data_IF_642686876797
#
_entry.id   IF_642686876797
#
_cell.length_a   1.000
_cell.length_b   1.000
_cell.length_c   1.000
_cell.angle_alpha   90.00
_cell.angle_beta   90.00
_cell.angle_gamma   90.00
#
_symmetry.space_group_name_H-M   'P 1'
#
loop_
_entity.id
_entity.type
_entity.pdbx_description
1 polymer ?
#
# COMPACT_ATOMS: atom_id res chain seq x y z
N UNK A 1 28.06 -12.89 0.41
CA UNK A 1 26.54 -12.55 0.49
C UNK A 1 25.53 -13.04 1.28
N UNK A 2 24.89 -12.31 2.08
CA UNK A 2 23.74 -12.98 2.97
C UNK A 2 22.46 -11.93 2.27
N UNK A 3 21.44 -12.87 1.50
CA UNK A 3 20.20 -12.37 1.20
C UNK A 3 19.16 -11.75 2.23
N UNK A 4 18.52 -10.53 2.19
CA UNK A 4 18.17 -10.14 2.97
C UNK A 4 16.60 -9.85 2.52
N UNK A 5 15.58 -10.95 3.03
CA UNK A 5 14.79 -11.37 2.80
C UNK A 5 13.75 -10.59 3.72
N UNK A 6 12.58 -9.98 2.87
CA UNK A 6 12.09 -8.93 3.26
C UNK A 6 10.72 -9.25 4.35
N UNK A 7 10.80 -8.83 5.56
CA UNK A 7 10.74 -9.31 6.52
C UNK A 7 8.48 -8.64 6.67
N UNK A 8 7.92 -9.84 6.72
CA UNK A 8 6.52 -9.41 7.08
C UNK A 8 6.18 -9.55 8.33
N UNK A 9 6.09 -8.82 8.72
CA UNK A 9 5.75 -8.50 10.66
C UNK A 9 4.33 -9.34 10.35
N UNK A 10 4.25 -10.71 10.68
CA UNK A 10 3.31 -11.34 11.41
C UNK A 10 3.60 -11.18 13.13
N UNK A 11 3.26 -10.41 13.63
CA UNK A 11 3.03 -10.59 15.27
C UNK A 11 2.63 -12.06 15.58
N UNK A 12 3.47 -12.91 15.93
CA UNK A 12 3.75 -14.18 16.81
C UNK A 12 3.72 -13.52 17.88
N UNK A 13 3.22 -13.72 18.93
CA UNK A 13 3.38 -13.94 20.31
C UNK A 13 4.20 -14.53 20.60
N UNK A 14 5.19 -14.63 21.30
CA UNK A 14 6.43 -15.71 21.79
C UNK A 14 6.02 -15.31 23.15
N UNK A 15 5.28 -17.75 23.20
CA UNK A 15 4.63 -17.27 24.57
C UNK A 15 5.91 -17.90 25.20
N UNK A 16 6.37 -17.75 26.13
CA UNK A 16 7.71 -18.34 26.92
C UNK A 16 7.57 -19.38 27.52
N UNK A 17 7.99 -20.50 27.54
CA UNK A 17 7.44 -21.51 27.98
C UNK A 17 7.72 -21.56 29.61
N UNK A 18 6.80 -21.52 30.16
CA UNK A 18 6.83 -21.18 31.35
C UNK A 18 5.81 -20.58 32.31
N UNK A 19 5.06 -19.47 31.11
CA UNK A 19 3.74 -19.26 31.77
C UNK A 19 2.80 -20.19 32.47
N UNK A 20 2.41 -20.23 33.74
CA UNK A 20 1.26 -21.11 34.31
C UNK A 20 -0.45 -20.80 33.30
N UNK A 21 -1.28 -21.33 33.15
CA UNK A 21 -2.48 -21.27 32.43
C UNK A 21 -2.92 -20.45 32.75
N UNK A 22 -3.48 -19.28 32.73
CA UNK A 22 -4.94 -18.27 33.43
C UNK A 22 -5.61 -19.22 33.81
N UNK A 23 -6.12 -19.62 35.16
CA UNK A 23 -6.36 -20.15 35.67
C UNK A 23 -8.32 -20.05 36.00
N UNK A 24 -8.02 -18.56 35.00
CA UNK A 24 -9.80 -17.81 34.60
C UNK A 24 -9.79 -17.59 33.40
N UNK A 25 -10.73 -18.61 32.73
CA UNK A 25 -11.25 -17.77 31.57
C UNK A 25 -12.16 -16.38 32.12
N UNK A 26 -11.97 -15.53 31.63
CA UNK A 26 -12.64 -14.64 32.05
C UNK A 26 -13.78 -14.73 30.92
N UNK A 27 -15.38 -15.09 31.60
CA UNK A 27 -16.51 -15.25 30.97
C UNK A 27 -16.28 -14.12 30.03
N UNK A 28 -16.68 -14.54 28.79
CA UNK A 28 -16.85 -13.60 27.77
C UNK A 28 -18.13 -12.96 27.81
N UNK A 29 -18.52 -11.57 27.29
CA UNK A 29 -20.25 -11.38 27.28
C UNK A 29 -20.79 -11.83 26.51
N UNK A 30 -22.16 -11.60 27.13
CA UNK A 30 -23.24 -12.42 26.22
C UNK A 30 -22.99 -11.38 24.63
N UNK A 31 -23.85 -12.29 24.00
CA UNK A 31 -23.48 -11.35 22.36
C UNK A 31 -24.94 -10.93 22.25
N UNK A 32 -25.00 -9.90 21.94
CA UNK A 32 -25.91 -8.31 21.99
C UNK A 32 -26.18 -8.12 21.23
N UNK A 33 -27.44 -8.09 20.67
CA UNK A 33 -28.51 -7.55 19.37
C UNK A 33 -27.73 -6.21 18.59
N UNK A 34 -26.97 -5.97 17.80
CA UNK A 34 -27.11 -4.72 17.10
C UNK A 34 -27.96 -3.68 16.76
N UNK A 35 -27.80 -2.91 17.80
CA UNK A 35 -28.72 -1.46 17.62
C UNK A 35 -27.95 -0.36 17.44
N UNK A 36 -27.65 -0.06 16.09
CA UNK A 36 -27.47 1.11 15.65
C UNK A 36 -27.98 2.38 16.68
N UNK A 37 -27.19 3.56 16.58
CA UNK A 37 -27.98 4.78 17.14
C UNK A 37 -29.21 5.42 15.81
N UNK A 38 -29.93 5.39 16.50
CA UNK A 38 -31.54 6.04 15.77
C UNK A 38 -31.30 7.28 14.85
N UNK A 39 -30.10 8.54 15.63
CA UNK A 39 -30.01 9.66 15.40
C UNK A 39 -29.28 9.89 14.18
N UNK A 40 -28.45 9.51 13.52
CA UNK A 40 -27.67 9.16 12.55
C UNK A 40 -28.50 8.45 11.26
N UNK A 41 -27.92 8.97 9.99
CA UNK A 41 -27.80 7.92 8.85
C UNK A 41 -27.30 7.09 8.98
N UNK A 42 -27.51 5.62 8.66
CA UNK A 42 -26.65 4.72 8.83
C UNK A 42 -26.65 3.56 7.80
N UNK A 43 -25.34 2.74 7.28
CA UNK A 43 -26.26 1.51 6.83
C UNK A 43 -25.00 0.25 7.53
N UNK A 44 -25.96 -1.13 7.70
CA UNK A 44 -25.38 -1.89 8.13
C UNK A 44 -24.60 -2.91 6.90
N UNK A 45 -23.59 -3.63 6.69
CA UNK A 45 -23.15 -4.63 5.89
C UNK A 45 -22.73 -5.79 6.66
N UNK A 46 -23.59 -6.76 6.64
CA UNK A 46 -23.95 -8.25 7.31
C UNK A 46 -22.18 -9.05 6.60
N UNK A 47 -21.67 -10.24 7.52
CA UNK A 47 -21.13 -11.21 6.78
C UNK A 47 -21.46 -12.28 7.36
N UNK A 48 -22.87 -13.14 7.50
CA UNK A 48 -23.25 -14.10 7.83
C UNK A 48 -22.35 -15.50 8.30
N UNK A 49 -22.36 -15.78 9.83
CA UNK A 49 -20.90 -17.16 9.69
C UNK A 49 -21.98 -18.67 9.01
N UNK A 50 -22.63 -18.62 8.39
CA UNK A 50 -23.31 -19.61 8.02
C UNK A 50 -24.23 -18.94 6.71
N UNK A 51 -24.45 -19.85 5.11
CA UNK A 51 -25.07 -19.44 4.32
C UNK A 51 -26.45 -19.03 4.84
N UNK A 52 -26.97 -17.96 4.19
CA UNK A 52 -28.45 -17.80 4.60
C UNK A 52 -28.89 -17.05 2.85
N UNK A 53 -30.50 -17.83 2.85
CA UNK A 53 -30.79 -17.57 1.89
C UNK A 53 -31.97 -15.98 1.26
N UNK A 54 -31.93 -15.45 2.59
CA UNK A 54 -32.71 -14.05 3.05
C UNK A 54 -32.78 -13.75 4.33
N UNK A 55 -32.21 -12.42 4.45
CA UNK A 55 -32.55 -11.48 5.82
C UNK A 55 -33.73 -11.03 5.71
N UNK A 56 -34.58 -11.40 6.67
CA UNK A 56 -35.53 -10.98 7.52
C UNK A 56 -35.72 -9.92 8.57
N UNK A 57 -34.64 -9.85 9.22
CA UNK A 57 -34.58 -9.41 10.26
C UNK A 57 -33.00 -8.66 10.84
N UNK A 58 -32.56 -8.53 11.84
CA UNK A 58 -31.18 -7.75 11.62
C UNK A 58 -30.75 -8.74 12.75
N UNK A 59 -29.60 -9.18 12.12
CA UNK A 59 -28.95 -10.17 12.33
C UNK A 59 -28.16 -9.25 13.48
N UNK A 60 -27.58 -10.85 14.47
CA UNK A 60 -27.36 -10.51 16.21
C UNK A 60 -25.73 -11.48 15.89
N UNK A 61 -24.76 -10.63 16.72
CA UNK A 61 -23.57 -11.00 16.87
C UNK A 61 -23.38 -12.65 16.73
N UNK A 62 -24.14 -12.96 17.52
CA UNK A 62 -24.29 -14.73 16.71
C UNK A 62 -24.47 -15.10 15.11
N UNK A 63 -24.83 -14.42 14.63
CA UNK A 63 -25.43 -15.00 13.41
C UNK A 63 -24.45 -14.01 12.53
N UNK A 64 -23.77 -13.10 12.60
CA UNK A 64 -22.88 -12.53 11.37
C UNK A 64 -21.83 -11.19 12.25
N UNK A 65 -21.04 -11.72 11.50
CA UNK A 65 -20.19 -10.02 12.04
C UNK A 65 -21.03 -8.78 11.38
N UNK A 66 -21.42 -7.79 11.87
CA UNK A 66 -21.24 -6.52 11.38
C UNK A 66 -20.45 -5.24 10.81
N UNK A 67 -20.65 -4.66 9.85
CA UNK A 67 -20.01 -3.34 9.86
C UNK A 67 -20.64 -2.35 9.54
N UNK A 68 -20.69 -1.25 10.61
CA UNK A 68 -21.77 -0.23 10.54
C UNK A 68 -21.01 1.26 10.31
N UNK A 69 -21.24 1.72 9.37
CA UNK A 69 -21.05 3.10 8.73
C UNK A 69 -22.34 4.11 8.87
N UNK A 70 -21.35 5.18 9.73
CA UNK A 70 -22.74 6.16 9.42
C UNK A 70 -22.23 7.57 9.11
N UNK A 71 -23.15 7.98 8.63
CA UNK A 71 -23.24 8.87 7.50
C UNK A 71 -23.87 9.93 8.54
N UNK A 72 -22.76 11.61 7.80
CA UNK A 72 -23.45 13.16 7.40
C UNK A 72 -24.72 13.21 6.90
N UNK A 73 -25.17 14.53 7.40
CA UNK A 73 -26.12 14.99 6.34
C UNK A 73 -25.94 15.15 4.91
N UNK A 74 -24.79 15.15 4.61
CA UNK A 74 -24.26 15.36 3.17
C UNK A 74 -23.93 13.41 2.65
N UNK A 75 -24.31 12.76 3.33
CA UNK A 75 -23.98 11.15 3.15
C UNK A 75 -22.62 10.92 3.21
N UNK A 76 -21.37 11.70 3.30
CA UNK A 76 -20.42 11.47 3.82
C UNK A 76 -20.22 10.40 5.17
N UNK A 77 -19.43 9.41 4.74
CA UNK A 77 -19.10 8.42 6.27
C UNK A 77 -18.27 9.00 6.99
N UNK A 78 -19.21 9.33 8.29
CA UNK A 78 -17.89 9.60 9.59
C UNK A 78 -17.57 8.96 10.36
N UNK A 79 -18.20 7.36 10.44
CA UNK A 79 -17.90 7.11 11.64
C UNK A 79 -17.74 5.57 10.93
N UNK A 80 -16.89 4.86 10.98
CA UNK A 80 -16.75 3.02 11.01
C UNK A 80 -17.03 2.49 11.74
N UNK A 81 -17.81 1.36 12.35
CA UNK A 81 -18.18 0.74 13.85
C UNK A 81 -17.90 -0.91 12.84
N UNK A 82 -17.04 -1.88 13.50
CA UNK A 82 -17.19 -3.24 13.36
C UNK A 82 -17.47 -3.67 14.74
N UNK A 83 -18.72 -4.23 14.96
CA UNK A 83 -19.18 -4.70 15.73
C UNK A 83 -19.02 -6.07 16.86
N UNK A 84 -18.76 -5.99 18.07
CA UNK A 84 -17.92 -7.36 18.65
C UNK A 84 -16.83 -7.68 18.38
N UNK A 85 -15.62 -7.09 17.25
CA UNK A 85 -14.52 -7.16 16.64
C UNK A 85 -13.62 -7.36 17.61
N UNK A 86 -13.34 -7.09 18.93
CA UNK A 86 -12.45 -7.25 19.84
C UNK A 86 -12.41 -8.82 20.56
N UNK A 87 -11.06 -8.82 21.26
CA UNK A 87 -11.09 -10.10 21.96
C UNK A 87 -11.77 -10.33 23.08
N UNK A 88 -12.24 -8.65 23.49
CA UNK A 88 -13.90 -8.35 24.64
C UNK A 88 -14.55 -8.24 23.72
N UNK A 89 -15.12 -9.06 22.65
CA UNK A 89 -16.58 -8.64 22.12
C UNK A 89 -16.94 -7.59 22.19
N UNK A 90 -16.10 -6.07 22.29
CA UNK A 90 -16.23 -4.78 22.16
C UNK A 90 -16.22 -4.23 20.20
N UNK A 91 -17.14 -3.27 20.05
CA UNK A 91 -16.53 -2.46 19.07
C UNK A 91 -15.73 -2.52 18.66
N UNK A 92 -15.27 -2.19 17.40
CA UNK A 92 -14.23 -1.53 17.13
C UNK A 92 -14.21 -0.50 15.75
N UNK A 93 -14.08 0.87 16.53
CA UNK A 93 -14.50 2.32 16.02
C UNK A 93 -13.14 2.59 14.87
N UNK A 94 -13.82 2.95 13.54
CA UNK A 94 -12.55 4.20 13.30
C UNK A 94 -13.55 5.01 12.73
N UNK A 95 -12.96 6.41 13.33
CA UNK A 95 -13.34 7.84 13.04
C UNK A 95 -12.65 8.05 11.75
N UNK A 96 -13.96 8.89 10.65
CA UNK A 96 -13.77 9.08 9.57
C UNK A 96 -14.07 10.91 9.48
N UNK A 97 -12.80 11.69 9.27
CA UNK A 97 -12.80 13.17 9.21
C UNK A 97 -12.38 13.59 8.12
N UNK A 98 -13.46 13.71 7.06
CA UNK A 98 -12.76 14.80 6.05
C UNK A 98 -12.46 16.05 6.20
N UNK A 99 -11.38 16.33 5.23
CA UNK A 99 -10.18 17.86 5.74
C UNK A 99 -11.52 19.25 5.14
N UNK A 100 -10.82 20.13 5.54
CA UNK A 100 -11.47 21.32 5.20
C UNK A 100 -12.22 21.46 3.74
N UNK A 101 -11.29 20.72 2.85
CA UNK A 101 -11.79 20.65 1.39
C UNK A 101 -12.29 19.70 1.43
N UNK A 102 -12.91 19.15 2.08
CA UNK A 102 -14.16 17.85 1.28
C UNK A 102 -13.69 16.46 1.32
N UNK A 103 -12.27 16.80 1.15
CA UNK A 103 -11.58 15.20 0.92
C UNK A 103 -11.21 14.42 1.73
N UNK A 104 -11.93 13.19 1.68
CA UNK A 104 -11.58 11.53 2.42
C UNK A 104 -10.65 11.36 2.49
N UNK A 105 -9.90 10.33 3.73
CA UNK A 105 -8.71 10.15 3.72
C UNK A 105 -7.16 11.21 3.57
N UNK A 106 -7.60 12.18 4.06
CA UNK A 106 -6.44 13.09 4.13
C UNK A 106 -5.58 12.72 5.71
N UNK A 107 -6.36 12.16 6.67
CA UNK A 107 -6.09 11.44 7.84
C UNK A 107 -7.11 10.26 7.99
N UNK A 108 -6.60 9.51 7.90
CA UNK A 108 -7.02 8.16 8.10
C UNK A 108 -6.47 7.17 8.99
N UNK A 109 -7.46 7.13 10.71
CA UNK A 109 -7.08 6.80 11.67
C UNK A 109 -7.54 5.23 12.04
N UNK A 110 -6.47 5.17 12.74
CA UNK A 110 -6.33 3.72 13.60
C UNK A 110 -7.30 3.17 14.30
N UNK A 111 -7.82 2.34 14.09
CA UNK A 111 -9.23 1.92 14.67
C UNK A 111 -9.51 1.46 15.86
N UNK A 112 -9.74 1.59 16.97
CA UNK A 112 -9.76 1.59 18.00
C UNK A 112 -11.10 1.14 19.10
N UNK A 113 -10.49 0.49 20.56
CA UNK A 113 -11.50 -0.32 21.15
C UNK A 113 -12.55 0.27 21.50
N UNK A 114 -13.76 0.39 21.39
CA UNK A 114 -14.88 0.76 22.20
C UNK A 114 -15.15 0.31 23.17
N UNK A 115 -16.32 0.83 23.87
CA UNK A 115 -16.72 0.41 25.43
C UNK A 115 -18.09 -0.24 25.49
N UNK A 116 -18.84 -0.31 23.91
CA UNK A 116 -20.04 -1.27 24.05
C UNK A 116 -19.72 -2.21 22.79
N UNK A 117 -20.45 -3.22 22.36
CA UNK A 117 -20.68 -4.09 21.53
C UNK A 117 -22.07 -4.06 20.58
N UNK A 118 -22.64 -2.89 20.82
CA UNK A 118 -24.12 -2.91 19.84
C UNK A 118 -24.00 -2.35 18.99
N UNK A 119 -22.80 -1.42 18.51
CA UNK A 119 -23.27 -1.15 17.15
C UNK A 119 -23.36 0.86 16.94
N UNK A 120 -22.85 1.09 18.33
CA UNK A 120 -23.15 2.77 18.65
C UNK A 120 -22.57 3.78 17.96
N UNK A 121 -22.56 4.86 17.46
CA UNK A 121 -22.55 5.71 17.21
C UNK A 121 -21.28 6.76 18.13
N UNK A 122 -20.14 7.37 18.66
CA UNK A 122 -19.46 7.57 19.10
C UNK A 122 -19.15 9.06 18.94
N UNK A 123 -20.11 10.39 19.38
CA UNK A 123 -19.98 11.26 19.63
C UNK A 123 -18.96 12.65 19.15
N UNK A 124 -17.65 11.99 20.49
CA UNK A 124 -16.51 12.26 19.98
C UNK A 124 -15.19 11.35 19.54
N UNK A 125 -15.41 10.38 18.49
CA UNK A 125 -14.88 9.40 17.90
C UNK A 125 -13.08 9.66 18.03
N UNK A 126 -12.60 10.73 17.47
CA UNK A 126 -11.52 11.38 17.31
C UNK A 126 -10.87 11.52 18.15
N UNK A 127 -10.91 12.15 19.75
CA UNK A 127 -10.94 12.55 20.97
C UNK A 127 -10.78 10.98 22.10
N UNK A 128 -11.79 10.39 21.38
CA UNK A 128 -11.87 8.90 22.27
C UNK A 128 -10.69 7.98 21.74
N UNK A 129 -10.55 8.13 19.86
CA UNK A 129 -9.39 7.60 20.04
C UNK A 129 -8.30 8.27 20.31
N UNK A 130 -7.82 9.23 20.38
CA UNK A 130 -6.68 9.84 21.09
C UNK A 130 -6.29 9.34 22.36
N UNK A 131 -7.35 9.60 23.54
CA UNK A 131 -7.12 8.77 24.76
C UNK A 131 -6.92 7.67 24.46
N UNK A 132 -7.51 6.85 23.82
CA UNK A 132 -7.66 5.02 23.90
C UNK A 132 -6.16 4.99 23.64
N UNK A 133 -5.13 5.66 22.43
CA UNK A 133 -3.99 5.45 22.20
C UNK A 133 -3.17 6.71 22.69
N UNK A 134 -2.80 7.52 23.85
CA UNK A 134 -2.39 8.17 24.78
C UNK A 134 -2.30 7.04 25.58
N UNK A 135 -3.14 6.64 26.51
CA UNK A 135 -3.16 5.24 26.94
C UNK A 135 -2.09 4.09 27.13
N UNK A 136 -2.38 3.84 25.55
CA UNK A 136 -1.00 2.40 25.62
C UNK A 136 -0.12 2.68 25.30
N UNK A 137 0.16 4.01 24.53
CA UNK A 137 1.80 4.53 24.80
C UNK A 137 2.05 5.34 25.33
N UNK A 138 1.59 5.64 27.02
CA UNK A 138 1.79 6.09 28.41
C UNK A 138 2.53 7.31 28.04
N UNK A 139 1.55 7.71 27.04
CA UNK A 139 1.67 9.76 27.18
C UNK A 139 0.81 10.11 27.58
N UNK A 140 0.95 11.40 28.51
CA UNK A 140 -0.08 11.78 29.62
C UNK A 140 -0.75 12.86 29.02
N UNK A 141 0.07 13.52 27.89
CA UNK A 141 -0.27 14.62 27.04
C UNK A 141 -0.30 14.85 25.93
N UNK A 142 -1.14 15.49 25.32
CA UNK A 142 -0.62 15.05 23.56
C UNK A 142 -1.04 13.99 22.64
N UNK A 143 -1.40 14.45 21.25
CA UNK A 143 -2.15 13.81 20.09
C UNK A 143 -0.95 12.49 20.04
N UNK A 144 -1.36 11.84 20.32
CA UNK A 144 -0.72 10.29 19.90
C UNK A 144 -0.32 10.12 18.66
N UNK A 145 -0.90 10.80 17.67
CA UNK A 145 -0.80 10.75 16.16
C UNK A 145 -1.45 9.13 15.67
N UNK A 146 -2.29 8.29 16.24
CA UNK A 146 -2.39 7.25 15.58
C UNK A 146 -3.35 7.40 14.71
N UNK A 147 -2.46 7.62 13.56
CA UNK A 147 -3.45 8.27 12.15
C UNK A 147 -2.58 8.47 10.91
N UNK A 148 -2.32 7.70 9.91
CA UNK A 148 -1.56 8.53 8.50
C UNK A 148 -2.10 9.50 8.29
N UNK A 149 -1.28 10.84 7.58
CA UNK A 149 -1.66 12.03 7.71
C UNK A 149 -0.94 12.49 5.79
N UNK A 150 -1.53 12.55 5.04
CA UNK A 150 -1.54 12.69 3.95
C UNK A 150 -1.47 14.39 3.22
N UNK A 151 -0.42 14.97 2.58
CA UNK A 151 0.22 16.12 2.28
C UNK A 151 -0.70 16.14 0.32
N UNK A 152 -1.24 17.02 0.22
CA UNK A 152 -1.14 17.18 -1.00
C UNK A 152 -0.67 18.55 -1.70
N UNK A 153 -0.19 18.59 -3.03
CA UNK A 153 0.47 20.34 -3.55
C UNK A 153 -0.82 20.91 -3.45
N UNK A 154 -0.84 22.04 -3.87
CA UNK A 154 -2.00 22.78 -3.84
C UNK A 154 -2.21 23.73 -5.47
N UNK A 155 -1.81 22.58 -6.28
CA UNK A 155 -2.37 22.75 -7.55
C UNK A 155 -3.71 22.10 -7.96
N UNK A 156 -4.15 22.27 -9.23
CA UNK A 156 -5.36 21.76 -9.69
C UNK A 156 -5.33 19.98 -9.90
N UNK A 157 -3.55 19.30 -9.94
CA UNK A 157 -3.43 18.10 -10.20
C UNK A 157 -3.29 17.63 -8.63
N UNK A 158 -3.86 18.31 -7.95
CA UNK A 158 -3.70 17.77 -6.21
C UNK A 158 -2.67 16.66 -5.71
N UNK A 159 -1.56 16.49 -6.60
CA UNK A 159 -0.75 15.19 -6.24
C UNK A 159 -0.03 15.12 -5.16
N UNK A 160 -0.21 13.95 -4.49
CA UNK A 160 0.56 13.90 -3.24
C UNK A 160 1.76 13.94 -2.68
N UNK A 161 2.32 14.85 -2.09
CA UNK A 161 3.54 15.08 -2.20
C UNK A 161 4.59 14.91 -0.25
N UNK A 162 3.84 14.16 0.62
CA UNK A 162 3.90 13.65 1.64
C UNK A 162 3.17 12.77 2.60
N UNK A 163 3.54 11.78 2.91
CA UNK A 163 2.63 10.82 3.79
C UNK A 163 2.93 10.41 5.14
N UNK A 164 2.40 10.69 6.29
CA UNK A 164 3.32 9.93 7.46
C UNK A 164 2.85 8.42 7.65
N UNK A 165 3.13 8.20 8.75
CA UNK A 165 2.74 6.87 9.64
C UNK A 165 2.56 7.46 10.46
N UNK A 166 1.46 6.48 11.72
CA UNK A 166 0.91 6.58 12.75
C UNK A 166 2.11 6.54 13.72
N UNK A 167 2.03 7.47 14.53
CA UNK A 167 3.25 7.89 15.94
C UNK A 167 3.87 8.99 15.84
N UNK A 168 4.19 10.28 16.97
CA UNK A 168 4.67 11.00 16.95
C UNK A 168 6.15 11.00 16.21
N UNK A 169 6.53 10.02 16.67
CA UNK A 169 8.31 10.23 15.48
C UNK A 169 7.68 10.11 14.24
N UNK A 170 6.94 9.86 13.48
CA UNK A 170 6.47 10.10 11.89
C UNK A 170 5.47 10.48 11.57
N UNK A 171 5.02 11.74 12.46
CA UNK A 171 4.13 13.01 12.04
C UNK A 171 4.61 13.49 10.77
N UNK A 172 4.16 14.39 10.26
CA UNK A 172 4.30 15.04 8.93
C UNK A 172 5.03 16.24 9.65
N UNK A 173 5.33 16.57 10.60
CA UNK A 173 6.35 17.62 11.10
C UNK A 173 7.65 16.70 11.58
N UNK A 174 7.88 15.60 12.15
CA UNK A 174 8.93 15.27 12.46
C UNK A 174 9.83 14.64 11.67
N UNK A 175 10.03 14.84 10.11
CA UNK A 175 10.99 14.52 9.24
C UNK A 175 11.43 12.92 8.82
N UNK A 176 10.58 12.17 9.69
CA UNK A 176 10.67 10.51 9.15
C UNK A 176 9.51 9.97 8.33
N UNK A 177 9.17 10.58 7.06
CA UNK A 177 8.02 10.56 6.12
C UNK A 177 8.41 10.71 5.24
N UNK A 178 7.18 9.31 4.36
CA UNK A 178 7.42 9.19 2.73
C UNK A 178 7.13 10.65 1.94
N UNK A 179 8.15 11.04 1.07
CA UNK A 179 7.56 12.25 0.36
C UNK A 179 8.05 12.16 -1.29
N UNK A 180 7.52 12.79 -1.49
CA UNK A 180 7.31 12.56 -3.71
C UNK A 180 7.14 13.97 -3.99
N UNK A 181 8.46 13.62 -5.03
CA UNK A 181 8.67 14.77 -5.87
C UNK A 181 8.16 14.30 -7.24
N UNK A 182 7.72 15.41 -8.35
CA UNK A 182 7.12 15.29 -9.46
C UNK A 182 8.08 16.03 -10.28
N UNK A 183 8.90 15.74 -11.84
CA UNK A 183 9.55 16.41 -12.58
C UNK A 183 8.92 15.79 -13.66
N UNK A 184 9.80 16.47 -14.81
CA UNK A 184 10.22 15.89 -16.21
C UNK A 184 11.97 15.79 -15.97
N UNK A 185 12.24 14.60 -17.07
CA UNK A 185 13.78 13.90 -17.03
C UNK A 185 14.27 15.17 -17.70
N UNK A 186 15.89 15.31 -17.40
CA UNK A 186 16.84 15.74 -18.18
C UNK A 186 17.33 15.62 -19.21
N UNK A 187 18.39 16.39 -19.65
CA UNK A 187 19.15 16.02 -20.92
C UNK A 187 20.09 14.40 -20.45
N UNK A 188 20.56 13.68 -20.60
CA UNK A 188 21.37 12.43 -20.86
C UNK A 188 21.22 12.24 -19.59
N UNK A 189 19.76 12.04 -18.93
CA UNK A 189 19.75 11.15 -17.36
C UNK A 189 18.70 9.95 -17.68
N UNK A 190 18.17 9.33 -18.77
CA UNK A 190 18.25 8.18 -18.89
C UNK A 190 18.36 7.71 -20.58
N UNK A 191 19.02 6.11 -20.56
CA UNK A 191 19.33 5.74 -21.59
C UNK A 191 18.32 5.01 -22.47
N UNK A 192 18.15 5.09 -23.61
CA UNK A 192 17.53 4.49 -24.83
C UNK A 192 17.52 3.28 -24.55
N UNK A 193 17.43 2.18 -24.72
CA UNK A 193 17.40 0.67 -24.89
C UNK A 193 16.32 0.28 -26.13
N UNK A 194 16.85 -0.52 -27.50
CA UNK A 194 16.38 -0.98 -28.18
C UNK A 194 16.40 -2.78 -27.51
N UNK A 195 15.59 -3.32 -28.03
CA UNK A 195 15.98 -4.93 -28.09
C UNK A 195 15.13 -5.62 -28.91
N UNK A 196 16.33 -6.11 -30.04
CA UNK A 196 15.68 -6.25 -31.89
C UNK A 196 16.26 -8.03 -31.74
N UNK A 197 15.41 -8.78 -32.57
CA UNK A 197 15.98 -10.20 -32.37
C UNK A 197 17.34 -10.51 -31.62
N UNK A 198 17.12 -10.24 -30.25
CA UNK A 198 17.68 -11.27 -29.12
C UNK A 198 19.10 -9.85 -28.83
N UNK A 199 18.85 -8.98 -29.69
CA UNK A 199 20.16 -8.20 -29.51
C UNK A 199 19.44 -6.79 -29.04
N UNK A 200 20.49 -6.18 -27.65
CA UNK A 200 20.19 -5.20 -26.86
C UNK A 200 21.07 -3.98 -27.21
N UNK A 201 20.75 -2.33 -27.46
CA UNK A 201 21.34 -1.39 -28.21
C UNK A 201 20.88 -0.26 -27.50
N UNK A 202 21.73 0.34 -26.95
CA UNK A 202 21.70 1.44 -25.94
C UNK A 202 22.15 2.72 -27.32
N UNK A 203 20.67 3.16 -27.77
CA UNK A 203 20.73 4.15 -28.90
C UNK A 203 21.01 5.83 -28.71
N UNK A 204 21.57 6.02 -27.71
CA UNK A 204 21.62 7.50 -27.02
C UNK A 204 20.66 7.96 -25.18
N UNK A 205 20.01 9.21 -25.32
CA UNK A 205 19.12 9.26 -24.25
C UNK A 205 18.02 9.70 -24.72
N UNK A 206 16.82 9.63 -23.87
CA UNK A 206 15.54 10.07 -24.07
C UNK A 206 15.89 12.25 -23.94
N UNK A 207 15.38 12.67 -24.93
CA UNK A 207 15.28 14.27 -24.61
C UNK A 207 14.44 14.63 -23.11
N UNK A 208 15.21 15.76 -22.69
CA UNK A 208 14.37 16.82 -21.82
C UNK A 208 13.17 16.62 -21.72
N UNK A 209 12.71 16.72 -20.72
CA UNK A 209 11.05 16.54 -20.64
C UNK A 209 10.70 15.68 -21.18
N UNK A 210 10.65 14.71 -21.97
CA UNK A 210 10.27 13.35 -22.87
C UNK A 210 9.26 12.36 -21.40
N UNK A 211 10.17 12.06 -20.58
CA UNK A 211 9.65 11.19 -19.05
C UNK A 211 9.13 12.41 -18.20
N UNK A 212 8.26 11.25 -16.90
CA UNK A 212 7.74 11.60 -16.08
C UNK A 212 8.78 10.95 -15.05
N UNK A 213 8.85 12.10 -14.44
CA UNK A 213 9.79 11.63 -13.41
C UNK A 213 9.11 11.34 -11.59
N UNK A 214 9.11 10.78 -11.23
CA UNK A 214 8.59 10.79 -9.57
C UNK A 214 9.57 10.15 -8.82
N UNK A 215 10.23 10.81 -7.82
CA UNK A 215 10.96 10.81 -6.88
C UNK A 215 10.58 10.35 -5.48
N UNK A 216 10.72 9.27 -4.88
CA UNK A 216 10.08 9.19 -3.71
C UNK A 216 11.29 8.56 -2.68
N UNK A 217 11.44 9.65 -1.31
CA UNK A 217 12.19 9.68 -0.56
C UNK A 217 11.55 9.07 1.01
N UNK A 218 11.86 7.42 1.00
CA UNK A 218 11.67 6.96 2.53
C UNK A 218 11.96 7.38 3.73
N UNK A 219 11.17 7.33 4.62
CA UNK A 219 11.60 7.60 6.72
C UNK A 219 13.01 7.35 6.48
N UNK A 220 13.25 6.75 6.64
CA UNK A 220 15.15 6.84 6.44
C UNK A 220 16.18 7.83 5.49
N UNK A 221 15.47 8.54 4.55
CA UNK A 221 16.07 8.77 3.74
C UNK A 221 16.45 8.14 2.11
N UNK A 222 15.72 7.01 2.03
CA UNK A 222 16.32 6.49 0.90
C UNK A 222 15.53 7.08 -0.45
N UNK A 223 16.54 6.78 -1.48
CA UNK A 223 15.09 7.77 -2.61
C UNK A 223 15.28 6.82 -3.86
N UNK A 224 14.21 6.50 -3.91
CA UNK A 224 13.94 5.79 -5.48
C UNK A 224 13.19 6.86 -6.81
N UNK A 225 14.22 6.70 -7.81
CA UNK A 225 13.64 7.85 -8.40
C UNK A 225 12.46 6.56 -9.71
N UNK A 226 11.56 6.71 -10.34
CA UNK A 226 10.81 6.41 -11.41
C UNK A 226 10.69 7.14 -12.50
N UNK A 227 10.87 6.68 -13.90
CA UNK A 227 10.84 7.42 -14.79
C UNK A 227 9.75 6.55 -16.31
N UNK A 228 8.72 7.25 -16.03
CA UNK A 228 7.65 6.54 -16.38
C UNK A 228 7.30 7.60 -18.11
N UNK A 229 6.89 6.77 -19.08
CA UNK A 229 6.62 7.11 -20.59
C UNK A 229 5.44 7.79 -20.44
N UNK A 230 4.83 8.36 -21.48
CA UNK A 230 3.81 8.95 -21.77
C UNK A 230 2.18 7.87 -21.88
N UNK A 231 3.05 6.68 -22.06
CA UNK A 231 1.61 5.30 -21.92
C UNK A 231 1.42 4.84 -20.46
N UNK A 232 2.24 5.51 -19.79
CA UNK A 232 2.69 4.86 -18.54
C UNK A 232 3.42 3.59 -18.28
N UNK A 233 4.30 3.29 -19.08
CA UNK A 233 5.23 2.16 -18.94
C UNK A 233 6.06 2.84 -18.31
N UNK A 234 6.75 2.08 -17.01
CA UNK A 234 7.96 2.48 -16.35
C UNK A 234 9.34 2.18 -17.46
N UNK A 235 10.00 3.27 -17.75
CA UNK A 235 11.35 2.84 -18.47
C UNK A 235 12.63 2.51 -17.41
N UNK A 236 12.75 3.15 -16.45
CA UNK A 236 13.77 3.22 -15.47
C UNK A 236 12.96 3.30 -13.92
N UNK A 237 13.75 2.40 -13.10
CA UNK A 237 13.75 2.55 -11.61
C UNK A 237 15.10 2.89 -11.28
N UNK A 238 15.48 3.87 -10.66
CA UNK A 238 16.12 4.19 -9.84
C UNK A 238 16.99 4.05 -8.60
N UNK A 239 17.03 3.57 -7.73
CA UNK A 239 17.87 3.48 -6.51
C UNK A 239 19.07 3.84 -5.91
N UNK A 240 18.76 4.83 -5.33
CA UNK A 240 20.23 5.98 -5.14
C UNK A 240 20.21 5.27 -3.36
N UNK A 241 21.43 4.44 -3.82
CA UNK A 241 22.51 4.41 -2.44
C UNK A 241 23.22 4.90 -1.58
N UNK A 242 23.74 5.92 -1.96
CA UNK A 242 24.54 6.97 -1.45
C UNK A 242 25.03 7.67 -2.06
N UNK A 243 25.88 8.86 -1.93
CA UNK A 243 26.14 10.12 -2.72
C UNK A 243 26.92 9.56 -4.70
N UNK A 244 26.27 9.60 -5.30
CA UNK A 244 26.32 9.30 -6.71
C UNK A 244 26.73 8.14 -7.22
N UNK A 245 26.41 7.36 -6.05
CA UNK A 245 26.23 5.56 -6.56
C UNK A 245 24.55 5.07 -6.37
N UNK A 246 24.16 4.68 -7.90
CA UNK A 246 22.77 4.37 -8.24
C UNK A 246 22.46 3.40 -8.48
N UNK A 247 21.42 2.42 -8.43
CA UNK A 247 21.36 1.05 -8.99
C UNK A 247 19.87 1.51 -10.29
N UNK A 248 20.20 1.18 -11.22
CA UNK A 248 19.47 1.12 -12.35
C UNK A 248 18.96 0.12 -12.88
N UNK A 249 17.50 0.01 -12.60
CA UNK A 249 16.62 -1.21 -13.73
C UNK A 249 16.19 -0.73 -14.71
N UNK A 250 16.35 -1.06 -15.94
CA UNK A 250 15.63 -0.67 -17.23
C UNK A 250 14.69 -1.56 -17.80
N UNK A 251 13.46 -1.25 -17.96
CA UNK A 251 12.74 -1.71 -18.83
C UNK A 251 12.46 -1.32 -20.56
N UNK A 252 12.37 -2.24 -21.17
CA UNK A 252 12.26 -1.91 -22.69
C UNK A 252 10.50 -2.93 -22.92
N UNK A 253 9.94 -2.30 -23.46
CA UNK A 253 9.03 -2.24 -24.16
C UNK A 253 8.46 -3.08 -25.53
N UNK A 254 7.86 -3.51 -26.22
CA UNK A 254 7.54 -3.64 -27.85
C UNK A 254 6.43 -2.40 -28.30
N UNK A 255 6.12 -2.48 -29.28
CA UNK A 255 4.95 -1.76 -29.70
C UNK A 255 3.81 -1.69 -29.38
N UNK A 256 3.35 -2.99 -28.54
CA UNK A 256 2.35 -3.10 -27.44
C UNK A 256 2.31 -2.69 -26.57
N UNK A 257 3.14 -2.30 -25.91
CA UNK A 257 3.49 -2.02 -24.43
C UNK A 257 3.97 -2.87 -23.44
N UNK A 258 4.27 -4.16 -24.06
CA UNK A 258 4.52 -5.90 -23.37
C UNK A 258 6.47 -5.26 -22.86
N UNK A 259 6.22 -5.78 -21.79
CA UNK A 259 7.91 -6.18 -21.36
C UNK A 259 8.54 -7.20 -22.01
N UNK A 260 9.32 -6.45 -22.85
CA UNK A 260 10.62 -7.58 -23.78
C UNK A 260 12.03 -7.56 -23.11
N UNK A 261 12.43 -6.72 -22.46
CA UNK A 261 13.24 -7.30 -21.89
C UNK A 261 13.51 -6.04 -20.25
N UNK A 262 14.16 -7.07 -19.62
CA UNK A 262 14.79 -5.85 -18.40
C UNK A 262 16.15 -6.35 -18.16
N UNK A 263 16.40 -5.17 -17.72
CA UNK A 263 18.20 -4.79 -17.79
C UNK A 263 18.17 -4.38 -16.14
N UNK A 264 19.03 -5.57 -15.26
CA UNK A 264 19.33 -5.43 -13.70
C UNK A 264 20.83 -4.22 -13.68
N UNK A 265 20.39 -3.70 -12.34
CA UNK A 265 21.55 -2.84 -12.18
C UNK A 265 23.03 -3.63 -12.35
N UNK A 266 23.44 -4.51 -12.55
CA UNK A 266 24.63 -4.86 -12.77
C UNK A 266 25.10 -4.80 -13.93
N UNK A 267 23.96 -4.05 -15.11
CA UNK A 267 24.15 -4.20 -16.50
C UNK A 267 23.48 -2.78 -16.68
N UNK A 268 23.46 -1.94 -15.48
CA UNK A 268 22.67 -0.99 -16.01
C UNK A 268 23.43 0.95 -16.28
N UNK A 269 23.14 1.32 -17.34
CA UNK A 269 24.05 2.53 -18.29
C UNK A 269 24.92 2.13 -18.93
N UNK A 270 25.09 0.75 -19.36
CA UNK A 270 25.64 0.57 -20.49
C UNK A 270 25.34 0.33 -21.33
N UNK A 271 26.56 1.02 -23.13
CA UNK A 271 25.84 1.25 -23.97
C UNK A 271 25.63 0.28 -24.85
N UNK A 272 26.64 -0.19 -24.70
CA UNK A 272 26.21 -1.78 -25.32
C UNK A 272 26.51 -3.11 -24.48
N UNK A 273 25.49 -3.63 -25.15
CA UNK A 273 25.58 -5.23 -24.07
C UNK A 273 25.78 -6.25 -25.58
N UNK A 274 26.40 -6.90 -24.84
CA UNK A 274 26.96 -8.17 -25.37
C UNK A 274 25.70 -9.23 -25.01
N UNK A 275 25.73 -10.18 -26.25
CA UNK A 275 24.43 -11.21 -26.49
C UNK A 275 24.86 -12.44 -25.05
N UNK A 276 26.00 -12.46 -24.58
CA UNK A 276 26.44 -13.08 -23.89
C UNK A 276 26.09 -12.20 -22.48
N UNK A 277 26.49 -10.85 -22.12
CA UNK A 277 25.96 -10.58 -21.04
C UNK A 277 24.30 -10.27 -21.01
N UNK A 278 23.71 -10.04 -21.79
CA UNK A 278 22.15 -10.26 -21.87
C UNK A 278 21.85 -11.73 -21.55
N UNK A 279 22.22 -12.20 -22.03
CA UNK A 279 21.69 -13.57 -21.73
C UNK A 279 22.52 -14.09 -20.21
N UNK A 280 23.18 -13.39 -19.95
CA UNK A 280 23.79 -14.03 -18.47
C UNK A 280 22.89 -13.23 -17.20
N UNK A 281 22.17 -11.75 -17.76
CA UNK A 281 22.08 -11.01 -16.57
C UNK A 281 20.51 -10.28 -16.93
N UNK A 282 20.01 -10.29 -18.00
CA UNK A 282 18.62 -9.84 -18.35
C UNK A 282 17.40 -10.78 -18.39
N UNK A 283 16.28 -10.29 -17.79
CA UNK A 283 14.89 -11.12 -18.07
C UNK A 283 14.49 -10.77 -19.32
N UNK A 284 14.06 -11.77 -20.22
CA UNK A 284 13.80 -11.76 -21.61
C UNK A 284 12.05 -12.46 -21.60
N UNK A 285 11.22 -11.85 -22.68
CA UNK A 285 10.09 -12.33 -23.02
C UNK A 285 9.95 -12.10 -24.37
N UNK A 286 8.96 -13.21 -25.32
CA UNK A 286 8.76 -13.49 -26.13
C UNK A 286 7.09 -14.04 -26.00
N UNK A 287 6.08 -13.33 -26.97
CA UNK A 287 4.93 -13.44 -27.15
C UNK A 287 4.30 -13.49 -28.63
N UNK A 288 3.72 -14.25 -28.47
CA UNK A 288 2.40 -14.48 -30.01
C UNK A 288 1.52 -13.71 -30.19
N UNK A 289 1.55 -13.38 -31.40
CA UNK A 289 0.19 -12.48 -32.01
C UNK A 289 -1.06 -12.11 -31.01
N UNK A 290 -1.48 -13.08 -30.29
CA UNK A 290 -2.24 -12.93 -29.09
C UNK A 290 -1.85 -11.97 -27.92
N UNK A 291 -0.84 -12.07 -27.82
CA UNK A 291 -0.08 -11.53 -26.57
C UNK A 291 0.15 -12.45 -25.43
N UNK A 292 0.14 -13.56 -25.87
CA UNK A 292 0.71 -14.70 -24.92
C UNK A 292 1.97 -14.81 -24.85
N UNK A 293 2.72 -15.31 -23.49
CA UNK A 293 4.07 -14.94 -23.54
C UNK A 293 4.56 -16.86 -23.97
N UNK A 294 5.44 -17.01 -25.26
CA UNK A 294 5.78 -18.23 -25.53
C UNK A 294 6.68 -18.46 -25.10
N UNK A 295 7.79 -17.68 -24.93
CA UNK A 295 8.93 -17.86 -24.60
C UNK A 295 9.67 -16.69 -22.86
N UNK A 296 10.09 -17.47 -22.22
CA UNK A 296 10.66 -16.60 -21.19
C UNK A 296 12.24 -17.11 -20.56
N UNK A 297 12.95 -15.96 -20.81
CA UNK A 297 14.60 -16.14 -20.78
C UNK A 297 14.81 -15.67 -19.00
N UNK A 298 15.37 -16.31 -17.95
CA UNK A 298 15.91 -15.91 -16.71
C UNK A 298 17.31 -15.97 -16.64
N UNK A 299 17.95 -15.14 -16.01
CA UNK A 299 19.58 -14.57 -16.25
C UNK A 299 20.06 -15.93 -15.90
N UNK A 300 21.26 -16.52 -16.57
CA UNK A 300 21.82 -17.36 -16.65
C UNK A 300 21.42 -18.67 -16.87
N UNK A 301 19.71 -18.72 -16.72
CA UNK A 301 18.96 -20.25 -17.15
C UNK A 301 18.55 -20.38 -18.57
N UNK A 302 18.46 -21.74 -19.32
CA UNK A 302 18.32 -22.11 -20.41
C UNK A 302 16.80 -21.25 -20.95
N UNK A 303 16.50 -21.02 -21.97
CA UNK A 303 15.49 -20.23 -22.20
C UNK A 303 13.97 -21.38 -22.27
N UNK A 304 13.03 -20.44 -21.19
CA UNK A 304 11.45 -21.45 -20.98
C UNK A 304 10.59 -20.84 -22.18
N UNK A 305 10.21 -22.70 -23.24
CA UNK A 305 9.10 -22.39 -23.92
C UNK A 305 7.77 -22.39 -23.32
N UNK A 306 6.89 -21.98 -23.67
CA UNK A 306 5.80 -21.76 -22.97
C UNK A 306 4.58 -21.89 -24.07
N UNK A 307 3.66 -23.16 -24.50
CA UNK A 307 2.36 -23.59 -25.34
C UNK A 307 1.16 -23.49 -24.47
N UNK A 308 0.42 -22.98 -25.32
CA UNK A 308 -0.78 -22.59 -24.95
C UNK A 308 -1.82 -24.00 -26.15
N UNK A 309 -3.08 -24.57 -24.83
CA UNK A 309 -3.35 -25.12 -25.53
C UNK A 309 -4.56 -24.24 -26.36
N UNK A 310 -5.49 -24.57 -27.89
CA UNK A 310 -6.65 -23.71 -28.16
C UNK A 310 -8.24 -24.56 -27.72
N UNK A 311 -8.00 -23.85 -26.65
CA UNK A 311 -9.15 -24.03 -25.99
C UNK A 311 -10.28 -23.19 -26.30
#
# INVERSE_FOLDING_TARGET
MKATSCLLFLMHALIAPGQAKPDSLIPLPPLHTITPSSDRNYTIHYRPHLPVKSISHRLGLSEAEATINYFDGLGRCIQTVETGATPARLDLLKPVIPDFCNRQGVKDYIPYQGTTDKGLYTKNAQEAQNNYYAGIFGQTQGDACAYTEKRYEQSGAARLIESSRPGNAFRLSAGHTLRYSYALNTANEVRIYTYDNGSLNGTGYYPSGYLYKQETTDEDNRRKVTFTDHRGNTVLERLCISSGKTLDTYYIYDTFGRPVCIIPPALGGKAVLTASETAAYCYRYAYDKRGNVTERSLPGLAPEKITYNDA
#
